data_IF_161719131367
#
_entry.id   IF_161719131367
#
_cell.length_a   1.000
_cell.length_b   1.000
_cell.length_c   1.000
_cell.angle_alpha   90.00
_cell.angle_beta   90.00
_cell.angle_gamma   90.00
#
_symmetry.space_group_name_H-M   'P 1'
#
loop_
_entity.id
_entity.type
_entity.pdbx_description
1 polymer ?
#
# COMPACT_ATOMS: atom_id res chain seq x y z
N UNK A 1 22.24 -44.12 -17.38
CA UNK A 1 21.46 -43.51 -16.18
C UNK A 1 20.56 -42.14 -16.57
N UNK A 2 20.73 -41.68 -17.63
CA UNK A 2 19.95 -40.78 -17.55
C UNK A 2 18.15 -40.61 -17.82
N UNK A 3 17.59 -41.69 -18.71
CA UNK A 3 16.10 -41.41 -19.12
C UNK A 3 15.12 -41.56 -18.08
N UNK A 4 15.32 -42.53 -16.97
CA UNK A 4 14.68 -42.62 -15.90
C UNK A 4 14.15 -41.48 -15.18
N UNK A 5 14.97 -40.39 -15.02
CA UNK A 5 15.33 -39.40 -14.03
C UNK A 5 14.01 -38.19 -15.31
N UNK A 6 14.40 -38.25 -16.56
CA UNK A 6 13.01 -37.65 -17.34
C UNK A 6 11.63 -38.30 -17.10
N UNK A 7 11.60 -39.02 -17.19
CA UNK A 7 10.01 -39.68 -16.84
C UNK A 7 9.41 -39.57 -15.16
N UNK A 8 10.81 -39.53 -14.42
CA UNK A 8 9.91 -39.08 -13.44
C UNK A 8 9.64 -37.01 -12.98
N UNK A 9 9.80 -36.50 -13.74
CA UNK A 9 10.11 -35.12 -13.69
C UNK A 9 8.79 -34.87 -14.87
N UNK A 10 8.49 -35.66 -16.28
CA UNK A 10 7.28 -35.58 -17.12
C UNK A 10 5.81 -36.04 -16.24
N UNK A 11 5.87 -36.75 -14.86
CA UNK A 11 5.23 -37.41 -14.08
C UNK A 11 4.53 -36.63 -12.70
N UNK A 12 5.52 -35.48 -12.41
CA UNK A 12 5.67 -35.10 -11.37
C UNK A 12 5.24 -33.27 -11.10
N UNK A 13 4.12 -32.87 -10.93
CA UNK A 13 3.42 -31.50 -11.29
C UNK A 13 3.82 -30.49 -10.56
N UNK A 14 4.62 -30.80 -8.93
CA UNK A 14 4.88 -29.98 -7.82
C UNK A 14 6.74 -30.61 -7.43
N UNK A 15 7.25 -30.76 -8.21
CA UNK A 15 8.96 -30.64 -8.01
C UNK A 15 9.28 -29.18 -7.26
N UNK A 16 8.82 -28.32 -8.07
CA UNK A 16 9.23 -27.09 -7.78
C UNK A 16 9.33 -26.00 -6.80
N UNK A 17 8.13 -26.67 -6.22
CA UNK A 17 7.22 -25.46 -5.36
C UNK A 17 7.89 -26.08 -3.86
N UNK A 18 8.81 -26.63 -3.62
CA UNK A 18 9.66 -27.17 -2.18
C UNK A 18 8.58 -27.71 -1.56
N UNK A 19 7.58 -28.08 -1.46
CA UNK A 19 6.34 -28.88 -0.52
C UNK A 19 6.54 -30.43 -0.45
N UNK A 20 7.02 -30.96 0.46
CA UNK A 20 7.02 -32.85 0.64
C UNK A 20 5.33 -33.16 0.60
N UNK A 21 4.33 -33.15 -0.28
CA UNK A 21 2.94 -33.85 -0.14
C UNK A 21 3.25 -35.34 -1.30
N UNK A 22 2.89 -35.54 -0.33
CA UNK A 22 2.77 -37.53 -0.80
C UNK A 22 1.83 -37.59 -2.08
N UNK A 23 2.45 -38.09 -3.45
CA UNK A 23 1.65 -37.98 -4.83
C UNK A 23 0.06 -38.87 -4.31
N UNK A 24 0.00 -39.44 -3.65
CA UNK A 24 -1.13 -39.94 -3.38
C UNK A 24 -2.45 -38.98 -2.62
N UNK A 25 -2.00 -37.82 -2.35
CA UNK A 25 -3.16 -37.03 -1.60
C UNK A 25 -3.18 -35.06 -2.66
N UNK A 26 -1.75 -35.15 -3.88
CA UNK A 26 -1.85 -33.89 -4.17
C UNK A 26 -3.30 -33.44 -5.56
N UNK A 27 -4.28 -33.04 -5.14
CA UNK A 27 -5.20 -32.78 -5.51
C UNK A 27 -5.02 -31.62 -6.99
N UNK A 28 -4.88 -32.11 -8.39
CA UNK A 28 -3.91 -31.44 -9.47
C UNK A 28 -4.98 -29.44 -9.05
N UNK A 29 -6.36 -30.09 -8.92
CA UNK A 29 -7.38 -28.71 -8.93
C UNK A 29 -6.71 -27.72 -7.43
N UNK A 30 -6.62 -28.65 -6.57
CA UNK A 30 -5.85 -27.66 -5.52
C UNK A 30 -4.48 -26.78 -5.82
N UNK A 31 -3.91 -27.41 -6.54
CA UNK A 31 -2.03 -26.96 -6.72
C UNK A 31 -2.41 -26.04 -7.82
N UNK A 32 -3.25 -26.25 -9.00
CA UNK A 32 -3.24 -24.99 -9.62
C UNK A 32 -4.34 -23.69 -8.96
N UNK A 33 -5.10 -23.62 -8.01
CA UNK A 33 -6.03 -22.77 -7.56
C UNK A 33 -4.67 -22.04 -6.36
N UNK A 34 -3.83 -22.71 -5.99
CA UNK A 34 -2.52 -21.90 -5.18
C UNK A 34 -2.25 -21.55 -6.37
N UNK A 35 -1.65 -21.58 -7.59
CA UNK A 35 -0.88 -21.21 -8.38
C UNK A 35 -1.71 -20.22 -9.22
N UNK A 36 -2.88 -20.13 -9.33
CA UNK A 36 -3.62 -19.09 -9.28
C UNK A 36 -3.55 -17.97 -8.79
N UNK A 37 -3.78 -18.35 -7.60
CA UNK A 37 -4.06 -17.08 -6.37
C UNK A 37 -2.64 -16.51 -6.25
N UNK A 38 -1.47 -17.22 -6.33
CA UNK A 38 -0.56 -16.22 -6.68
C UNK A 38 -0.43 -15.62 -7.51
N UNK A 39 -0.60 -15.64 -8.79
CA UNK A 39 -0.26 -14.74 -10.05
C UNK A 39 -1.34 -13.88 -9.88
N UNK A 40 -2.35 -14.26 -9.24
CA UNK A 40 -3.46 -12.96 -9.43
C UNK A 40 -2.99 -12.07 -7.71
N UNK A 41 -1.95 -12.12 -7.06
CA UNK A 41 -1.85 -11.62 -5.94
C UNK A 41 -0.67 -10.82 -6.40
N UNK A 42 0.20 -11.89 -7.18
CA UNK A 42 1.58 -10.87 -7.92
C UNK A 42 0.80 -10.15 -9.05
N UNK A 43 0.13 -10.00 -9.48
CA UNK A 43 -0.62 -8.93 -10.72
C UNK A 43 -1.14 -7.12 -9.54
N UNK A 44 -1.60 -7.87 -8.66
CA UNK A 44 -2.55 -6.65 -7.45
C UNK A 44 -0.84 -5.73 -7.34
N UNK A 45 -0.26 -6.77 -6.47
CA UNK A 45 1.23 -5.96 -6.72
C UNK A 45 1.99 -5.15 -7.82
N UNK A 46 1.64 -5.66 -8.82
CA UNK A 46 2.28 -4.94 -9.80
C UNK A 46 1.17 -3.49 -9.88
N UNK A 47 -0.10 -3.34 -9.98
CA UNK A 47 -0.49 -2.27 -10.00
C UNK A 47 -0.18 -1.48 -8.90
N UNK A 48 -0.45 -1.92 -7.53
CA UNK A 48 -0.02 -1.20 -6.61
C UNK A 48 1.28 -0.29 -6.97
N UNK A 49 2.27 -0.73 -7.15
CA UNK A 49 3.40 -0.58 -7.86
C UNK A 49 3.31 0.76 -8.78
N UNK A 50 2.54 0.66 -9.62
CA UNK A 50 2.35 1.38 -10.78
C UNK A 50 2.79 0.82 -11.82
N UNK A 51 3.03 -0.62 -11.67
CA UNK A 51 3.45 -1.04 -13.59
C UNK A 51 2.66 -0.84 -14.13
N UNK A 52 2.29 -1.50 -15.60
CA UNK A 52 1.61 -1.46 -16.80
C UNK A 52 0.37 -1.88 -16.56
N UNK A 53 -0.57 -0.77 -17.06
CA UNK A 53 -2.04 -1.54 -16.71
C UNK A 53 -2.67 -1.95 -17.95
N UNK A 54 -1.88 -1.28 -19.11
CA UNK A 54 -2.57 -1.68 -20.41
C UNK A 54 -3.31 -2.70 -20.87
N UNK A 55 -4.85 -2.92 -20.98
CA UNK A 55 -5.72 -3.86 -21.29
C UNK A 55 -5.81 -4.73 -20.00
N UNK A 56 -5.46 -4.62 -18.81
CA UNK A 56 -5.71 -5.31 -17.84
C UNK A 56 -7.53 -4.65 -17.33
N UNK A 57 -8.17 -4.29 -17.23
CA UNK A 57 -9.34 -4.09 -17.78
C UNK A 57 -10.34 -4.64 -18.25
N UNK A 58 -9.92 -4.75 -19.10
CA UNK A 58 -10.51 -5.80 -20.29
C UNK A 58 -10.11 -7.12 -20.20
N UNK A 59 -8.91 -7.82 -19.68
CA UNK A 59 -8.58 -9.45 -19.18
C UNK A 59 -8.89 -9.22 -18.06
N UNK A 60 -9.30 -8.55 -17.05
CA UNK A 60 -10.19 -9.26 -16.30
C UNK A 60 -11.55 -9.27 -16.30
N UNK A 61 -12.52 -8.25 -16.97
CA UNK A 61 -13.88 -8.34 -17.71
C UNK A 61 -13.69 -9.30 -18.53
N UNK A 62 -13.08 -9.98 -19.05
CA UNK A 62 -13.38 -11.51 -20.06
C UNK A 62 -12.99 -12.32 -18.81
N UNK A 63 -12.52 -12.31 -17.77
CA UNK A 63 -12.29 -13.82 -16.95
C UNK A 63 -13.51 -13.73 -16.27
N UNK A 64 -13.91 -12.63 -15.50
CA UNK A 64 -15.23 -12.14 -14.58
C UNK A 64 -16.46 -12.55 -15.82
N UNK A 65 -16.50 -12.13 -16.80
CA UNK A 65 -17.72 -12.71 -17.51
C UNK A 65 -18.74 -14.37 -17.49
N UNK A 66 -17.85 -15.32 -17.31
CA UNK A 66 -18.43 -16.62 -16.49
C UNK A 66 -18.18 -16.75 -15.50
N UNK A 67 -17.43 -16.15 -14.56
CA UNK A 67 -17.11 -16.45 -12.93
C UNK A 67 -17.53 -14.88 -12.36
N UNK A 68 -17.82 -15.30 -11.39
CA UNK A 68 -18.13 -14.46 -10.08
C UNK A 68 -16.95 -13.99 -9.10
N UNK A 69 -16.09 -15.18 -9.22
CA UNK A 69 -14.96 -14.87 -8.21
C UNK A 69 -13.71 -14.87 -9.48
N UNK A 70 -12.19 -14.31 -9.13
CA UNK A 70 -11.18 -14.85 -9.05
C UNK A 70 -10.52 -16.40 -9.32
N UNK A 71 -10.84 -16.86 -8.51
CA UNK A 71 -10.49 -18.04 -8.20
C UNK A 71 -12.01 -19.32 -8.33
N UNK A 72 -11.74 -20.15 -8.34
CA UNK A 72 -12.40 -21.08 -8.67
C UNK A 72 -13.35 -22.03 -7.47
N UNK A 73 -14.15 -20.85 -6.38
CA UNK A 73 -14.29 -20.70 -4.71
C UNK A 73 -16.19 -20.43 -4.65
N UNK A 74 -16.82 -21.20 -3.68
CA UNK A 74 -17.97 -20.57 -3.01
C UNK A 74 -17.80 -19.36 -2.46
N UNK A 75 -16.87 -18.82 -2.52
CA UNK A 75 -16.90 -17.44 -1.55
C UNK A 75 -15.35 -16.68 -2.66
N UNK A 76 -15.69 -14.96 -2.41
CA UNK A 76 -14.45 -14.06 -2.79
C UNK A 76 -13.02 -14.79 -1.78
N UNK A 77 -11.92 -14.62 -2.22
CA UNK A 77 -10.63 -15.39 -1.85
C UNK A 77 -9.65 -13.77 -1.47
N UNK A 78 -8.59 -13.92 -0.71
CA UNK A 78 -7.55 -12.97 -0.31
C UNK A 78 -7.55 -12.34 -1.92
N UNK A 79 -7.28 -13.34 -2.95
CA UNK A 79 -6.83 -12.84 -4.53
C UNK A 79 -8.07 -11.66 -5.01
N UNK A 80 -9.15 -12.08 -4.51
CA UNK A 80 -10.20 -11.10 -4.84
C UNK A 80 -10.55 -9.58 -4.32
N UNK A 81 -10.33 -9.62 -2.98
CA UNK A 81 -9.88 -8.51 -1.77
C UNK A 81 -8.19 -7.98 -2.53
N UNK A 82 -7.63 -8.59 -2.44
CA UNK A 82 -6.26 -7.29 -2.72
C UNK A 82 -5.92 -7.16 -4.15
N UNK A 83 -6.84 -7.67 -5.03
CA UNK A 83 -6.75 -7.03 -6.24
C UNK A 83 -7.54 -5.99 -6.81
N UNK A 84 -8.58 -6.22 -6.04
CA UNK A 84 -9.85 -4.90 -5.95
C UNK A 84 -9.57 -3.72 -5.48
N UNK A 85 -8.88 -4.16 -4.00
CA UNK A 85 -7.92 -3.26 -3.46
C UNK A 85 -7.10 -2.27 -4.17
N UNK A 86 -5.96 -3.35 -4.74
CA UNK A 86 -5.26 -2.67 -5.54
C UNK A 86 -5.56 -1.81 -6.85
N UNK A 87 -6.31 -2.30 -7.31
CA UNK A 87 -7.77 -1.42 -8.69
C UNK A 87 -8.21 -0.18 -8.09
N UNK A 88 -8.72 -0.30 -6.86
CA UNK A 88 -9.14 1.19 -6.52
C UNK A 88 -8.49 1.97 -5.57
N UNK A 89 -7.21 1.67 -5.23
CA UNK A 89 -5.85 2.34 -4.46
C UNK A 89 -4.82 2.36 -5.56
N UNK A 90 -5.24 2.35 -7.20
CA UNK A 90 -3.92 2.00 -7.73
C UNK A 90 -3.36 3.30 -7.74
N UNK A 91 -1.92 3.31 -7.95
CA UNK A 91 -0.97 4.51 -8.45
C UNK A 91 -0.73 4.35 -9.68
N UNK A 92 -1.07 3.72 -10.48
CA UNK A 92 -0.89 3.41 -11.48
C UNK A 92 -1.37 4.31 -12.49
N UNK A 93 -2.17 4.60 -12.53
CA UNK A 93 -3.06 5.60 -12.89
C UNK A 93 -4.60 6.45 -12.83
N UNK A 94 -4.57 7.50 -12.17
CA UNK A 94 -6.00 7.65 -12.32
C UNK A 94 -7.15 7.65 -13.31
N UNK A 95 -6.96 7.22 -14.12
CA UNK A 95 -7.96 7.14 -15.65
C UNK A 95 -7.74 5.75 -15.59
N UNK A 96 -7.29 4.82 -14.98
CA UNK A 96 -7.76 3.40 -14.65
C UNK A 96 -8.83 3.54 -13.14
N UNK A 97 -8.82 3.69 -12.75
CA UNK A 97 -9.95 4.17 -11.61
C UNK A 97 -11.06 4.49 -12.21
N UNK A 98 -11.00 5.64 -12.92
CA UNK A 98 -11.88 6.50 -13.55
C UNK A 98 -12.94 5.33 -14.60
N UNK A 99 -12.08 4.12 -15.50
CA UNK A 99 -11.98 3.59 -16.26
C UNK A 99 -13.41 2.51 -15.80
N UNK A 100 -13.41 2.30 -14.65
CA UNK A 100 -13.49 1.13 -14.28
C UNK A 100 -15.08 0.45 -13.93
N UNK A 101 -15.87 1.65 -14.29
CA UNK A 101 -17.25 1.82 -14.16
C UNK A 101 -17.93 1.31 -16.22
N UNK A 102 -17.01 1.71 -16.49
CA UNK A 102 -16.84 1.39 -17.63
C UNK A 102 -17.40 -0.27 -18.44
N UNK A 103 -16.62 -1.28 -17.06
CA UNK A 103 -16.43 -2.72 -17.54
C UNK A 103 -17.29 -3.04 -16.49
N UNK A 104 -18.18 -3.80 -16.77
CA UNK A 104 -19.62 -4.01 -16.23
C UNK A 104 -19.30 -5.35 -15.04
N UNK A 105 -18.77 -6.21 -15.74
CA UNK A 105 -17.82 -7.40 -14.51
C UNK A 105 -17.55 -7.22 -13.92
N UNK A 106 -16.19 -6.28 -14.16
CA UNK A 106 -15.38 -5.66 -12.83
C UNK A 106 -15.80 -4.58 -12.10
N UNK A 107 -17.10 -3.74 -12.52
CA UNK A 107 -17.50 -3.13 -11.93
C UNK A 107 -18.23 -3.83 -10.54
N UNK A 108 -19.17 -4.79 -11.24
CA UNK A 108 -20.37 -5.62 -10.62
C UNK A 108 -19.49 -6.56 -9.22
N UNK A 109 -18.15 -6.92 -9.88
CA UNK A 109 -17.40 -7.98 -9.01
C UNK A 109 -17.08 -6.89 -7.51
N UNK A 110 -16.13 -5.48 -8.05
CA UNK A 110 -15.81 -4.54 -7.17
C UNK A 110 -17.13 -3.86 -6.40
N UNK A 111 -18.37 -3.75 -6.51
CA UNK A 111 -19.45 -3.50 -5.91
C UNK A 111 -19.69 -4.54 -4.68
N UNK A 112 -19.88 -5.79 -5.25
CA UNK A 112 -20.04 -7.00 -4.59
C UNK A 112 -19.23 -7.05 -3.17
N UNK A 113 -17.95 -7.03 -3.70
CA UNK A 113 -16.87 -7.28 -2.35
C UNK A 113 -16.89 -6.05 -1.28
N UNK A 114 -16.96 -4.47 -1.52
CA UNK A 114 -17.33 -3.80 -1.32
C UNK A 114 -18.71 -3.90 -0.46
N UNK A 115 -20.01 -4.51 -0.72
CA UNK A 115 -21.14 -4.48 0.05
C UNK A 115 -20.49 -5.75 1.38
N UNK A 116 -20.11 -6.50 0.77
CA UNK A 116 -19.87 -7.41 1.57
C UNK A 116 -18.53 -7.27 2.98
N UNK A 117 -17.19 -6.09 2.66
CA UNK A 117 -16.34 -5.86 3.66
C UNK A 117 -17.34 -4.87 4.01
N UNK A 118 -18.73 -4.08 3.55
CA UNK A 118 -19.25 -3.45 4.55
C UNK A 118 -20.25 -3.54 5.27
N UNK A 119 -20.95 -5.06 4.71
CA UNK A 119 -21.57 -5.22 5.84
C UNK A 119 -20.90 -6.33 6.95
N UNK A 120 -19.76 -6.89 6.82
CA UNK A 120 -18.89 -8.18 7.64
C UNK A 120 -17.88 -7.17 8.61
N UNK A 121 -17.29 -6.24 7.91
CA UNK A 121 -16.18 -5.67 8.58
C UNK A 121 -16.30 -4.21 9.24
N UNK A 122 -17.52 -3.27 8.58
CA UNK A 122 -17.47 -2.07 8.06
C UNK A 122 -16.83 -1.24 7.51
N UNK A 123 -16.10 -1.82 6.45
CA UNK A 123 -14.75 -1.14 5.86
C UNK A 123 -15.39 -1.17 4.48
N UNK A 124 -14.76 0.36 4.36
CA UNK A 124 -14.96 0.90 3.08
C UNK A 124 -14.17 0.83 2.07
N UNK A 125 -14.26 0.68 0.91
CA UNK A 125 -12.99 0.85 -0.36
C UNK A 125 -13.11 1.68 -1.09
N UNK A 126 -12.66 3.18 -0.46
CA UNK A 126 -12.48 4.35 -1.17
C UNK A 126 -11.15 4.48 -1.98
N UNK A 127 -10.95 5.10 -2.70
CA UNK A 127 -9.72 5.82 -3.37
C UNK A 127 -8.95 6.06 -2.47
N UNK A 128 -7.72 6.24 -2.52
CA UNK A 128 -6.84 6.57 -1.20
C UNK A 128 -6.79 7.80 -1.00
N UNK A 129 -7.07 8.20 0.11
CA UNK A 129 -6.58 9.63 0.73
C UNK A 129 -5.67 10.51 0.67
N UNK A 130 -5.44 11.58 0.24
CA UNK A 130 -4.38 12.43 0.49
C UNK A 130 -3.97 12.22 2.37
N UNK A 131 -2.91 11.61 2.59
CA UNK A 131 -2.85 11.90 3.94
C UNK A 131 -2.18 13.87 3.62
N UNK A 132 -2.68 14.46 5.11
CA UNK A 132 -2.58 15.60 4.77
C UNK A 132 -1.14 16.00 5.35
N UNK A 133 -0.42 16.43 4.26
CA UNK A 133 1.09 16.74 4.95
C UNK A 133 1.02 17.58 6.26
N UNK A 134 1.75 16.87 7.37
CA UNK A 134 1.93 17.39 8.48
C UNK A 134 3.17 18.37 8.04
N UNK A 135 3.05 19.42 7.63
CA UNK A 135 4.16 20.50 7.90
C UNK A 135 4.70 20.49 9.31
N UNK A 136 5.98 19.90 8.90
CA UNK A 136 6.90 19.07 10.50
C UNK A 136 7.86 20.80 10.16
N UNK A 137 7.09 21.59 10.67
CA UNK A 137 7.72 22.68 11.11
C UNK A 137 8.44 22.50 12.69
N UNK A 138 8.60 21.66 13.26
CA UNK A 138 9.65 21.67 14.02
C UNK A 138 10.68 20.05 13.96
N UNK A 139 11.68 20.47 13.88
CA UNK A 139 12.68 19.77 13.06
C UNK A 139 12.70 18.27 13.76
N UNK A 140 13.77 17.07 13.27
CA UNK A 140 13.44 15.70 13.75
C UNK A 140 13.39 15.63 15.50
N UNK A 141 12.49 14.96 16.11
CA UNK A 141 12.98 15.62 17.74
C UNK A 141 13.83 14.50 17.99
N UNK A 142 14.95 16.16 18.75
CA UNK A 142 16.16 15.50 19.69
C UNK A 142 16.14 14.02 19.89
N UNK A 143 16.21 13.08 19.66
CA UNK A 143 16.56 11.82 20.63
C UNK A 143 17.62 12.19 21.78
N UNK A 144 17.92 12.70 22.80
CA UNK A 144 19.16 13.00 23.39
C UNK A 144 19.05 11.32 23.63
N UNK A 145 20.29 11.50 22.86
CA UNK A 145 21.04 9.77 23.65
C UNK A 145 21.97 10.59 24.52
N UNK A 146 22.17 10.42 25.63
CA UNK A 146 22.41 10.68 26.81
C UNK A 146 24.27 10.36 26.61
N UNK A 147 24.57 11.86 26.47
CA UNK A 147 26.51 11.80 26.58
C UNK A 147 26.21 12.94 27.44
N UNK A 148 26.55 12.36 28.81
CA UNK A 148 26.62 13.26 30.16
C UNK A 148 27.84 14.24 29.51
N UNK A 149 27.89 15.01 29.49
CA UNK A 149 29.09 16.28 30.34
C UNK A 149 28.63 17.59 29.42
N UNK A 150 28.46 18.63 29.89
CA UNK A 150 28.12 19.93 29.50
C UNK A 150 26.70 20.42 28.62
N UNK A 151 25.57 20.76 29.36
CA UNK A 151 24.24 21.15 29.09
C UNK A 151 24.65 22.76 29.59
N UNK A 152 25.00 23.38 28.44
CA UNK A 152 24.49 25.00 28.82
C UNK A 152 22.77 24.93 28.29
N UNK A 153 21.96 25.20 29.11
CA UNK A 153 21.03 25.60 28.90
C UNK A 153 20.27 27.06 28.57
N UNK A 154 19.87 27.15 26.97
CA UNK A 154 19.68 29.00 27.06
C UNK A 154 18.39 29.02 27.65
N UNK A 155 18.28 30.00 28.40
CA UNK A 155 17.34 30.00 29.25
C UNK A 155 16.31 31.06 28.04
N UNK A 156 15.10 30.34 27.98
CA UNK A 156 14.14 30.67 27.54
C UNK A 156 13.18 32.08 27.70
N UNK A 157 13.02 32.74 26.79
CA UNK A 157 12.84 34.18 27.20
C UNK A 157 10.68 33.84 27.73
N UNK A 158 10.47 33.66 29.34
CA UNK A 158 9.17 33.47 29.24
C UNK A 158 8.29 34.84 28.83
N UNK A 159 7.18 34.80 27.94
CA UNK A 159 6.22 35.74 28.10
C UNK A 159 4.96 36.11 29.27
N UNK A 160 4.68 36.78 29.86
CA UNK A 160 3.75 37.45 30.58
C UNK A 160 3.67 37.37 32.38
N UNK A 161 3.63 38.20 33.41
CA UNK A 161 2.99 39.48 32.89
C UNK A 161 3.83 40.45 33.97
N UNK A 162 3.27 41.77 34.49
CA UNK A 162 2.63 42.67 33.77
C UNK A 162 3.29 44.47 34.35
N UNK A 163 2.93 45.57 33.27
CA UNK A 163 3.03 46.47 33.47
C UNK A 163 3.81 47.58 34.89
N UNK A 164 4.45 48.02 34.71
CA UNK A 164 4.96 49.66 35.33
C UNK A 164 5.76 50.26 35.27
N UNK A 165 6.03 51.24 34.77
CA UNK A 165 7.03 52.43 35.35
C UNK A 165 7.88 53.12 34.10
N UNK A 166 7.74 53.93 33.74
CA UNK A 166 8.48 54.62 33.09
C UNK A 166 9.83 55.60 33.52
N UNK A 167 10.50 55.92 32.90
CA UNK A 167 11.58 56.75 33.50
C UNK A 167 12.75 56.63 32.69
N UNK A 168 13.27 57.70 31.29
CA UNK A 168 14.06 58.76 31.29
C UNK A 168 15.64 58.35 31.51
N UNK A 169 16.33 58.26 30.03
CA UNK A 169 17.13 58.90 29.23
C UNK A 169 18.79 59.12 29.94
N UNK A 170 19.65 58.65 29.00
CA UNK A 170 20.80 59.61 28.23
C UNK A 170 21.82 58.57 27.38
N UNK A 171 22.04 58.90 26.24
CA UNK A 171 22.86 60.33 25.90
C UNK A 171 24.21 59.54 25.37
N UNK A 172 24.66 59.51 24.50
CA UNK A 172 25.76 59.14 23.85
C UNK A 172 26.02 59.64 22.13
N UNK A 173 26.00 60.47 21.32
CA UNK A 173 26.68 60.88 20.04
C UNK A 173 27.88 60.75 19.90
N UNK A 174 28.46 59.88 18.43
CA UNK A 174 29.54 59.78 18.09
C UNK A 174 30.09 59.45 16.50
N UNK A 175 29.09 59.95 15.57
CA UNK A 175 29.70 60.43 14.17
C UNK A 175 31.11 60.28 14.19
N UNK A 176 31.80 59.48 13.05
CA UNK A 176 32.30 60.02 12.21
C UNK A 176 33.82 60.20 12.10
N UNK A 177 34.89 59.63 11.07
CA UNK A 177 34.18 59.31 9.55
C UNK A 177 35.40 58.83 8.78
N UNK A 178 35.51 58.46 7.43
CA UNK A 178 36.38 57.97 5.90
C UNK A 178 37.75 58.93 6.63
N UNK A 179 38.77 57.87 5.49
CA UNK A 179 39.03 58.29 4.21
C UNK A 179 39.79 56.59 4.36
#
# INVERSE_FOLDING_TARGET
CGMGMHNALDGSPYYLLGGHASPASASPYRATSLASLTAWMSLADQVKKGGDTEGLLDQINSHLATRAFLIDSPSFTIADIDLAVALVRSKASAPLVAAIPSYSNVHRWISGIQESLKAEFGIVLSPKAAIPEIANSQGPPVFFYGNETNVVIPKAPVAGAPKGGAGKTAGGKGQQQKQ
#
